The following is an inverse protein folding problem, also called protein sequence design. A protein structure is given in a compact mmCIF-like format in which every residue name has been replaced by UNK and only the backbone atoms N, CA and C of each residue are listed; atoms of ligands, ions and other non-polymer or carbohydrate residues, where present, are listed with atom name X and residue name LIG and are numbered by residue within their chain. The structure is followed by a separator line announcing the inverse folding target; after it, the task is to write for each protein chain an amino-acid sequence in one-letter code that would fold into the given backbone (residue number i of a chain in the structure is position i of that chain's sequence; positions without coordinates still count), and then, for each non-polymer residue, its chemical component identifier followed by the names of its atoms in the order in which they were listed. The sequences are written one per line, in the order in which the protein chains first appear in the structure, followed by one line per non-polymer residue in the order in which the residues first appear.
data_IF_227243947385
#
_entry.id   IF_227243947385
#
_cell.length_a   1.000
_cell.length_b   1.000
_cell.length_c   1.000
_cell.angle_alpha   90.00
_cell.angle_beta   90.00
_cell.angle_gamma   90.00
#
_symmetry.space_group_name_H-M   'P 1'
#
loop_
_entity.id
_entity.type
_entity.pdbx_description
1 polymer ?
#
# COMPACT_ATOMS: atom_id res chain seq x y z
N UNK A 1 8.25 -16.10 -10.18
CA UNK A 1 7.88 -15.23 -11.12
C UNK A 1 7.71 -13.84 -10.77
N UNK A 2 7.30 -12.78 -10.82
CA UNK A 2 7.07 -11.25 -10.23
C UNK A 2 4.98 -12.13 -10.79
N UNK A 3 4.61 -11.35 -9.59
CA UNK A 3 2.88 -11.15 -9.75
C UNK A 3 2.58 -9.92 -9.56
N UNK A 4 3.01 -9.22 -8.90
CA UNK A 4 2.51 -8.34 -7.83
C UNK A 4 3.43 -6.69 -7.79
N UNK A 5 2.72 -5.54 -8.41
CA UNK A 5 3.55 -4.37 -7.91
C UNK A 5 2.87 -3.49 -7.30
N UNK A 6 3.57 -3.12 -6.03
CA UNK A 6 2.40 -2.67 -4.69
C UNK A 6 2.40 -1.24 -5.43
N UNK A 7 0.91 -0.68 -5.92
CA UNK A 7 0.77 0.77 -5.57
C UNK A 7 0.82 1.56 -5.44
N UNK A 8 1.01 1.46 -3.84
CA UNK A 8 1.39 2.62 -2.36
C UNK A 8 2.94 2.79 -2.60
N UNK A 9 3.47 1.92 -2.88
CA UNK A 9 5.18 2.36 -3.40
C UNK A 9 5.20 3.37 -4.39
N UNK A 10 4.58 3.01 -5.92
CA UNK A 10 4.38 3.54 -7.07
C UNK A 10 4.09 4.77 -6.90
N UNK A 11 2.97 5.79 -6.13
CA UNK A 11 2.82 6.47 -6.11
C UNK A 11 3.91 7.55 -5.29
N UNK A 12 4.76 6.94 -4.38
CA UNK A 12 6.20 7.56 -4.57
C UNK A 12 7.48 7.36 -5.38
N UNK A 13 7.12 6.70 -6.50
CA UNK A 13 8.03 6.57 -7.21
C UNK A 13 8.84 5.11 -6.76
N UNK A 14 8.34 4.66 -6.35
CA UNK A 14 9.46 3.19 -5.95
C UNK A 14 8.56 1.93 -6.22
N UNK A 15 9.47 1.47 -7.53
CA UNK A 15 8.75 -0.23 -8.09
C UNK A 15 9.16 -0.95 -6.49
N UNK A 16 8.01 -1.48 -6.35
CA UNK A 16 8.31 -2.69 -5.28
C UNK A 16 7.52 -3.83 -5.80
N UNK A 17 8.10 -4.84 -6.58
CA UNK A 17 7.58 -5.84 -6.89
C UNK A 17 7.74 -7.51 -5.73
N UNK A 18 6.80 -8.18 -5.69
CA UNK A 18 6.66 -9.27 -5.07
C UNK A 18 5.92 -10.45 -5.90
N UNK A 19 6.85 -11.64 -5.89
CA UNK A 19 6.48 -12.79 -6.74
C UNK A 19 5.20 -13.86 -6.26
N UNK A 20 4.57 -13.39 -5.13
CA UNK A 20 3.26 -13.82 -4.65
C UNK A 20 1.93 -12.79 -3.96
N UNK A 21 0.77 -13.65 -3.40
CA UNK A 21 0.15 -12.80 -2.84
C UNK A 21 0.78 -13.04 -0.93
N UNK A 22 1.19 -13.76 -0.55
CA UNK A 22 1.92 -13.89 0.92
C UNK A 22 2.87 -12.54 0.80
N UNK A 23 3.52 -12.60 -0.42
CA UNK A 23 4.74 -11.59 0.14
C UNK A 23 4.08 -10.06 -0.42
N UNK A 24 3.16 -9.63 -0.77
CA UNK A 24 2.65 -8.73 -0.99
C UNK A 24 2.12 -8.44 0.25
N UNK A 25 0.90 -9.06 0.20
CA UNK A 25 0.43 -9.10 1.97
C UNK A 25 1.05 -8.37 2.78
N UNK A 26 2.14 -8.96 3.31
CA UNK A 26 3.59 -9.25 4.12
C UNK A 26 3.99 -7.60 4.34
N UNK A 27 4.38 -7.18 2.52
CA UNK A 27 5.09 -6.04 2.48
C UNK A 27 3.96 -4.95 2.86
N UNK A 28 2.53 -5.03 2.51
CA UNK A 28 1.56 -4.03 3.06
C UNK A 28 1.42 -4.09 4.20
N UNK A 29 1.48 -5.31 4.97
CA UNK A 29 1.27 -6.02 6.58
C UNK A 29 2.21 -4.76 7.26
N UNK A 30 3.45 -4.72 6.86
CA UNK A 30 4.80 -4.49 8.11
C UNK A 30 4.11 -3.16 8.15
N UNK A 31 4.52 -2.54 9.73
CA UNK A 31 4.35 -1.32 9.99
C UNK A 31 5.48 -0.12 9.62
N UNK A 32 6.59 -0.90 8.90
CA UNK A 32 7.51 -0.28 8.34
C UNK A 32 7.13 0.36 6.80
N UNK A 33 6.16 0.23 6.32
CA UNK A 33 6.16 0.15 5.15
C UNK A 33 4.53 1.12 4.93
N UNK A 34 3.52 -0.02 4.77
CA UNK A 34 1.74 0.58 4.94
C UNK A 34 0.93 0.56 6.24
N UNK A 35 1.61 -0.15 7.16
CA UNK A 35 1.01 -0.94 8.10
C UNK A 35 -0.78 -0.86 7.55
N UNK A 36 -0.54 -2.00 6.44
CA UNK A 36 -2.37 -2.17 6.18
C UNK A 36 -2.87 -3.79 6.80
N UNK A 37 -2.01 -4.24 7.90
CA UNK A 37 -2.52 -5.27 7.88
C UNK A 37 -3.55 -5.95 8.39
N UNK A 38 -4.63 -6.85 8.13
CA UNK A 38 -5.91 -7.30 8.54
C UNK A 38 -6.01 -7.16 9.92
N UNK A 39 -4.96 -7.60 10.85
CA UNK A 39 -4.96 -7.21 12.20
C UNK A 39 -4.44 -5.92 12.48
N UNK A 40 -5.47 -5.77 13.11
CA UNK A 40 -5.29 -4.06 14.35
C UNK A 40 -5.02 -4.23 15.97
N UNK A 41 -4.38 -3.99 16.77
CA UNK A 41 -4.14 -3.74 18.13
C UNK A 41 -5.31 -2.62 18.56
N UNK A 42 -6.28 -3.39 19.51
CA UNK A 42 -7.53 -3.26 20.13
C UNK A 42 -6.72 -2.13 21.25
N UNK A 43 -5.41 -2.03 21.57
CA UNK A 43 -5.37 -0.87 22.83
C UNK A 43 -5.47 0.20 22.32
N UNK A 44 -6.40 1.36 22.87
CA UNK A 44 -6.83 2.19 22.21
C UNK A 44 -5.72 3.99 22.29
N UNK A 45 -5.93 3.68 21.02
CA UNK A 45 -4.51 5.23 20.75
C UNK A 45 -3.22 4.13 19.85
N UNK A 46 -3.24 3.10 19.80
CA UNK A 46 -1.62 2.81 19.07
C UNK A 46 -2.27 2.40 17.83
N UNK A 47 -2.99 2.14 16.93
CA UNK A 47 -2.89 2.21 15.63
C UNK A 47 -2.41 0.99 14.91
N UNK A 48 -1.14 -0.03 15.26
CA UNK A 48 -0.52 -0.64 14.71
C UNK A 48 -1.40 -1.41 14.29
N UNK A 49 -1.08 -1.79 13.02
CA UNK A 49 -1.44 -3.60 12.44
C UNK A 49 -0.23 -4.01 11.77
N UNK A 50 -0.83 -5.09 11.50
CA UNK A 50 -0.03 -6.72 11.54
C UNK A 50 -0.35 -7.55 10.49
N UNK A 51 0.07 -8.12 9.33
CA UNK A 51 -0.42 -9.82 8.64
C UNK A 51 -0.42 -10.50 9.29
N UNK A 52 0.21 -10.84 10.29
CA UNK A 52 0.46 -12.12 11.18
C UNK A 52 0.44 -12.10 12.78
N UNK A 53 -0.44 -12.62 13.70
CA UNK A 53 -0.51 -12.66 14.81
C UNK A 53 0.93 -12.86 15.61
N UNK A 54 1.99 -13.74 15.53
CA UNK A 54 3.20 -13.51 16.06
C UNK A 54 3.99 -13.09 15.30
N UNK A 55 3.87 -11.55 14.90
CA UNK A 55 4.73 -10.61 14.50
C UNK A 55 4.28 -9.58 15.36
N UNK A 56 5.02 -8.76 15.85
CA UNK A 56 4.93 -7.14 15.99
C UNK A 56 3.80 -7.26 17.29
N UNK A 57 4.57 -8.54 18.50
CA UNK A 57 3.61 -8.72 19.59
C UNK A 57 3.99 -7.37 20.69
N UNK A 58 5.07 -6.95 20.32
CA UNK A 58 5.46 -6.38 21.47
C UNK A 58 5.94 -4.39 20.76
N UNK A 59 5.15 -3.29 21.19
CA UNK A 59 5.23 -2.00 20.66
C UNK A 59 5.98 -1.24 20.90
N UNK A 60 6.47 -1.87 22.36
CA UNK A 60 7.61 -1.13 23.36
C UNK A 60 6.71 -0.56 24.41
N UNK A 61 5.80 -0.28 24.78
CA UNK A 61 4.98 0.17 25.70
C UNK A 61 3.96 -0.64 26.00
N UNK A 62 3.34 -1.82 25.42
CA UNK A 62 2.55 -2.81 25.58
C UNK A 62 2.29 -3.66 24.63
N UNK A 63 2.17 -5.15 24.75
CA UNK A 63 1.73 -6.16 24.42
C UNK A 63 0.67 -5.75 23.82
N UNK A 64 0.83 -6.72 22.13
CA UNK A 64 -0.26 -7.21 20.94
C UNK A 64 -1.76 -7.57 21.47
N UNK A 65 -2.58 -6.88 21.40
CA UNK A 65 -3.75 -7.58 21.62
C UNK A 65 -4.87 -7.56 20.44
N UNK A 66 -4.82 -8.42 18.68
CA UNK A 66 -5.04 -8.21 17.86
C UNK A 66 -6.81 -8.74 17.88
N UNK A 67 -7.09 -7.50 17.24
CA UNK A 67 -8.46 -7.96 16.42
C UNK A 67 -8.23 -8.25 15.13
N UNK A 68 -9.26 -8.81 14.31
CA UNK A 68 -9.62 -8.60 13.04
C UNK A 68 -10.44 -8.09 12.38
N UNK A 69 -10.74 -6.75 12.63
CA UNK A 69 -11.59 -6.16 11.49
C UNK A 69 -11.99 -6.76 10.21
N UNK A 70 -13.17 -6.86 9.86
CA UNK A 70 -13.82 -7.58 9.03
C UNK A 70 -13.28 -7.04 7.70
N UNK A 71 -13.26 -4.88 8.04
CA UNK A 71 -12.94 -3.84 7.16
C UNK A 71 -11.81 -4.06 6.30
N UNK A 72 -10.70 -4.16 7.63
CA UNK A 72 -9.46 -4.26 7.45
C UNK A 72 -9.05 -5.52 6.55
N UNK A 73 -9.54 -6.61 6.63
CA UNK A 73 -9.47 -7.76 5.58
C UNK A 73 -10.06 -7.08 4.50
N UNK A 74 -11.41 -6.69 4.40
CA UNK A 74 -11.47 -6.40 2.87
C UNK A 74 -10.42 -5.43 2.19
N UNK A 75 -10.05 -4.43 2.89
CA UNK A 75 -9.49 -3.20 2.57
C UNK A 75 -8.10 -3.58 2.12
N UNK A 76 -7.27 -4.86 2.72
CA UNK A 76 -6.02 -5.36 2.00
C UNK A 76 -6.58 -6.31 1.13
N UNK A 77 -7.59 -6.92 1.10
CA UNK A 77 -7.86 -7.89 -0.19
C UNK A 77 -7.53 -6.81 -1.09
N UNK A 78 -8.59 -5.82 -1.10
CA UNK A 78 -8.88 -5.05 -2.40
C UNK A 78 -7.19 -4.76 -2.79
N UNK A 79 -6.51 -4.11 -2.44
CA UNK A 79 -5.05 -3.56 -2.07
C UNK A 79 -4.29 -4.58 -2.95
N UNK A 80 -4.34 -5.93 -2.23
CA UNK A 80 -3.23 -6.85 -3.23
C UNK A 80 -4.07 -7.44 -4.39
N UNK A 81 -5.24 -7.12 -4.54
CA UNK A 81 -5.93 -7.21 -6.29
C UNK A 81 -5.60 -6.19 -7.77
N UNK A 82 -5.70 -4.61 -6.57
CA UNK A 82 -4.96 -3.68 -6.88
C UNK A 82 -3.17 -3.41 -7.65
N UNK A 83 -2.98 -4.17 -6.76
CA UNK A 83 -1.27 -4.75 -7.08
C UNK A 83 -0.80 -5.47 -8.13
N UNK A 84 -1.38 -6.52 -7.77
CA UNK A 84 -1.83 -7.56 -9.09
C UNK A 84 -2.57 -7.09 -10.66
N UNK A 85 -3.31 -6.31 -10.70
CA UNK A 85 -3.59 -5.10 -11.27
C UNK A 85 -2.58 -4.44 -12.39
N UNK A 86 -2.13 -3.76 -11.44
CA UNK A 86 -1.13 -2.86 -11.79
C UNK A 86 0.23 -3.33 -12.30
N UNK A 87 0.84 -4.47 -11.96
CA UNK A 87 1.86 -5.12 -12.68
C UNK A 87 1.23 -6.07 -14.21
N UNK A 88 0.65 -6.12 -14.27
CA UNK A 88 -0.35 -6.89 -15.24
C UNK A 88 -0.25 -5.92 -16.43
N UNK A 89 -0.74 -4.68 -16.23
CA UNK A 89 -0.83 -3.48 -17.26
C UNK A 89 0.56 -2.99 -17.21
N UNK A 90 1.44 -2.74 -16.21
CA UNK A 90 3.18 -2.23 -16.17
C UNK A 90 3.83 -3.63 -17.50
N UNK A 91 3.69 -4.37 -17.39
CA UNK A 91 3.77 -6.12 -18.34
C UNK A 91 3.15 -5.91 -19.96
N UNK A 92 1.89 -5.06 -19.62
CA UNK A 92 1.59 -4.87 -20.99
C UNK A 92 1.56 -3.82 -21.85
N UNK A 93 2.39 -2.65 -21.24
CA UNK A 93 2.85 -1.45 -21.91
C UNK A 93 3.96 -1.88 -22.59
N UNK A 94 4.78 -2.86 -21.94
CA UNK A 94 5.95 -3.41 -22.30
C UNK A 94 6.42 -4.04 -23.97
N UNK A 95 4.93 -5.22 -23.80
CA UNK A 95 4.63 -5.29 -24.72
C UNK A 95 4.65 -4.03 -26.17
N UNK A 96 5.43 -4.68 -27.58
CA UNK A 96 5.60 -4.12 -28.81
C UNK A 96 3.82 -3.72 -28.89
N UNK A 97 3.87 -2.71 -29.35
CA UNK A 97 2.14 -3.09 -30.41
C UNK A 97 2.24 -3.91 -31.27
N UNK A 98 1.86 -4.67 -31.38
CA UNK A 98 1.41 -6.38 -32.34
C UNK A 98 0.73 -5.02 -33.93
N UNK A 99 1.60 -4.60 -34.66
CA UNK A 99 1.41 -3.72 -35.79
C UNK A 99 0.17 -4.78 -36.22
N UNK A 100 -1.04 -4.59 -35.79
CA UNK A 100 -2.26 -5.05 -36.46
C UNK A 100 -1.66 -5.33 -38.56
N UNK A 101 -1.44 -6.92 -38.63
CA UNK A 101 -2.13 -7.10 -39.90
C UNK A 101 -2.94 -5.93 -40.64
N UNK A 102 -3.16 -4.99 -41.59
CA UNK A 102 -4.03 -4.72 -42.25
C UNK A 102 -5.06 -5.81 -42.63
N UNK A 103 -6.14 -5.34 -42.10
CA UNK A 103 -7.59 -6.31 -42.95
C UNK A 103 -7.29 -6.18 -44.79
N UNK A 104 -7.32 -6.77 -44.65
CA UNK A 104 -6.76 -7.88 -46.02
C UNK A 104 -8.12 -6.78 -47.55
N UNK A 105 -7.69 -5.77 -47.88
CA UNK A 105 -8.63 -4.73 -48.58
C UNK A 105 -9.42 -5.69 -49.47
N UNK A 106 -10.60 -6.09 -49.01
CA UNK A 106 -11.19 -6.70 -50.02
C UNK A 106 -11.72 -5.89 -51.08
N UNK A 107 -11.36 -6.60 -52.68
CA UNK A 107 -11.63 -5.85 -53.06
C UNK A 107 -12.76 -5.72 -54.19
N UNK A 108 -13.39 -4.49 -54.29
CA UNK A 108 -13.76 -3.88 -54.60
C UNK A 108 -14.02 -3.93 -56.26
N UNK A 109 -14.74 -5.14 -56.71
CA UNK A 109 -14.72 -4.72 -58.67
C UNK A 109 -15.28 -3.32 -59.08
N UNK A 110 -14.74 -2.97 -59.56
CA UNK A 110 -15.41 -1.54 -60.56
C UNK A 110 -16.27 -2.19 -61.64
N UNK A 111 -17.46 -1.59 -61.56
CA UNK A 111 -18.43 -1.38 -62.23
C UNK A 111 -18.96 0.08 -62.61
N UNK A 112 -18.01 1.00 -63.72
CA UNK A 112 -18.96 1.38 -64.87
C UNK A 112 -19.89 3.20 -64.20
N UNK A 113 -19.24 4.15 -63.59
CA UNK A 113 -19.99 5.61 -65.05
C UNK A 113 -20.92 5.72 -64.99
N UNK A 114 -22.03 6.83 -64.25
CA UNK A 114 -23.04 7.65 -64.88
C UNK A 114 -22.69 9.05 -64.46
N UNK A 115 -23.26 10.18 -65.55
CA UNK A 115 -22.94 11.61 -64.76
C UNK A 115 -24.24 12.25 -64.11
N UNK A 116 -24.07 13.27 -64.23
CA UNK A 116 -25.12 14.78 -63.59
C UNK A 116 -25.02 15.06 -62.53
N UNK A 117 -24.97 16.01 -61.55
CA UNK A 117 -25.40 17.26 -61.12
C UNK A 117 -26.59 17.05 -60.11
N UNK A 118 -26.66 18.32 -59.29
CA UNK A 118 -25.64 19.47 -58.80
C UNK A 118 -25.92 19.62 -57.77
N UNK A 119 -24.89 20.15 -56.74
CA UNK A 119 -24.77 20.99 -55.55
C UNK A 119 -26.43 21.43 -54.90
N UNK A 120 -26.43 21.68 -53.47
CA UNK A 120 -26.69 22.79 -52.63
C UNK A 120 -25.40 22.95 -51.65
N UNK A 121 -24.63 23.97 -51.50
CA UNK A 121 -25.48 25.24 -50.72
C UNK A 121 -25.91 24.99 -49.08
N UNK A 122 -25.15 25.48 -48.28
CA UNK A 122 -25.42 26.25 -47.20
C UNK A 122 -25.98 25.39 -46.04
N UNK A 123 -25.66 25.12 -44.84
CA UNK A 123 -25.26 26.10 -43.32
C UNK A 123 -24.46 25.73 -42.28
N UNK A 124 -23.19 26.19 -42.01
CA UNK A 124 -23.09 26.57 -40.42
C UNK A 124 -24.23 26.44 -39.18
N UNK A 125 -24.32 26.08 -38.30
CA UNK A 125 -24.78 26.50 -37.10
C UNK A 125 -23.91 26.58 -35.72
N UNK A 126 -23.64 27.35 -35.29
CA UNK A 126 -23.08 28.64 -34.33
C UNK A 126 -23.21 27.11 -33.00
N UNK A 127 -22.62 27.45 -31.85
CA UNK A 127 -22.84 26.58 -30.43
C UNK A 127 -23.82 27.97 -29.75
N UNK A 128 -24.96 27.63 -29.82
CA UNK A 128 -26.11 28.47 -28.60
C UNK A 128 -25.78 28.27 -27.33
N UNK A 129 -25.14 28.77 -26.25
CA UNK A 129 -25.35 29.22 -25.29
C UNK A 129 -26.56 28.88 -24.54
N UNK A 130 -27.03 27.78 -23.33
CA UNK A 130 -28.54 27.94 -22.80
C UNK A 130 -27.99 28.30 -21.21
N UNK A 131 -27.96 29.23 -20.94
CA UNK A 131 -28.02 29.66 -19.51
C UNK A 131 -29.02 29.18 -18.36
N UNK A 132 -28.66 28.80 -17.20
CA UNK A 132 -29.53 27.96 -15.92
C UNK A 132 -30.36 28.91 -16.13
N UNK A 133 -31.59 28.06 -15.44
CA UNK A 133 -32.56 28.61 -14.29
C UNK A 133 -32.46 27.92 -12.86
N UNK A 134 -31.30 29.21 -11.96
CA UNK A 134 -31.89 29.18 -10.53
C UNK A 134 -33.10 28.80 -10.15
N UNK A 135 -33.38 27.81 -9.22
CA UNK A 135 -34.17 28.38 -7.98
C UNK A 135 -34.16 26.84 -6.61
N UNK A 136 -33.86 26.86 -5.84
CA UNK A 136 -34.05 26.23 -4.66
C UNK A 136 -34.77 25.42 -3.54
N UNK A 137 -34.58 24.36 -2.82
CA UNK A 137 -34.58 24.13 -1.71
C UNK A 137 -33.79 22.49 -1.53
N UNK A 138 -33.21 22.83 -0.28
CA UNK A 138 -33.08 21.90 0.90
C UNK A 138 -33.06 20.59 0.32
N UNK A 139 -31.31 20.32 0.29
CA UNK A 139 -31.05 18.77 1.79
C UNK A 139 -29.75 18.83 1.85
N UNK A 140 -28.70 20.29 1.92
CA UNK A 140 -27.52 19.70 2.71
C UNK A 140 -27.01 18.84 3.54
N UNK A 141 -26.65 17.29 3.59
CA UNK A 141 -26.10 17.02 4.94
C UNK A 141 -24.78 18.12 5.63
N UNK A 142 -24.94 18.05 6.50
CA UNK A 142 -23.62 19.02 6.95
C UNK A 142 -22.41 18.11 6.98
N UNK A 143 -21.17 18.54 6.83
CA UNK A 143 -19.78 17.99 6.95
C UNK A 143 -19.76 17.92 8.08
N UNK A 144 -19.43 17.06 8.93
CA UNK A 144 -19.14 16.61 10.20
C UNK A 144 -17.95 17.39 10.90
N UNK A 145 -18.20 18.37 11.45
CA UNK A 145 -17.40 19.18 11.91
C UNK A 145 -16.46 18.92 13.03
N UNK A 146 -14.96 18.76 13.01
CA UNK A 146 -13.96 18.22 13.35
C UNK A 146 -14.55 19.35 15.36
N UNK A 147 -14.80 18.07 16.13
CA UNK A 147 -15.31 18.24 17.89
C UNK A 147 -13.71 18.85 17.85
N UNK A 148 -13.64 20.23 18.18
CA UNK A 148 -12.64 20.90 19.04
C UNK A 148 -13.24 20.91 20.19
N UNK A 149 -12.57 19.81 20.89
CA UNK A 149 -12.78 19.97 22.46
C UNK A 149 -12.45 21.32 23.04
N UNK A 150 -12.83 21.99 24.41
CA UNK A 150 -12.30 22.65 24.61
C UNK A 150 -10.95 22.24 25.66
N UNK A 151 -9.92 23.21 25.58
CA UNK A 151 -8.97 23.19 26.71
C UNK A 151 -8.95 23.42 28.03
N UNK A 152 -9.41 22.37 29.21
CA UNK A 152 -9.34 22.75 30.02
C UNK A 152 -7.55 22.79 30.13
N UNK A 153 -7.27 24.34 30.97
CA UNK A 153 -6.50 24.45 31.68
C UNK A 153 -5.52 23.46 32.23
N UNK A 154 -4.24 22.97 31.81
CA UNK A 154 -3.12 22.62 32.55
C UNK A 154 -2.47 22.99 32.64
N UNK A 155 -2.11 23.74 33.70
CA UNK A 155 -0.58 24.62 33.97
C UNK A 155 0.88 23.51 33.56
N UNK A 156 1.04 24.86 32.50
CA UNK A 156 2.56 24.01 32.33
C UNK A 156 3.93 24.76 32.55
N UNK A 157 3.89 23.34 33.81
CA UNK A 157 5.37 22.85 34.47
C UNK A 157 6.20 22.39 33.51
N UNK A 158 6.65 23.76 32.82
CA UNK A 158 8.05 23.53 31.95
C UNK A 158 8.83 22.55 32.80
N UNK A 159 8.68 21.05 32.35
CA UNK A 159 10.33 20.74 32.50
C UNK A 159 11.08 20.70 31.19
N UNK A 160 12.06 21.35 31.87
CA UNK A 160 13.43 21.53 31.11
C UNK A 160 13.87 20.50 30.45
N UNK A 161 13.79 20.28 29.36
CA UNK A 161 14.47 19.03 28.30
C UNK A 161 16.36 19.25 28.96
N UNK A 162 16.44 18.20 29.52
CA UNK A 162 17.77 18.24 29.87
C UNK A 162 18.41 17.51 28.59
N UNK A 163 18.72 17.97 27.60
CA UNK A 163 20.02 17.08 26.72
C UNK A 163 20.60 16.31 27.17
N UNK A 164 21.57 16.12 28.70
CA UNK A 164 22.60 15.50 29.16
C UNK A 164 21.74 13.97 29.31
N UNK A 165 20.20 13.98 29.39
CA UNK A 165 19.77 12.56 29.53
C UNK A 165 19.55 11.52 28.14
N UNK A 166 20.02 11.92 27.20
CA UNK A 166 19.94 11.22 25.95
C UNK A 166 21.47 11.01 25.52
N UNK A 167 22.28 10.56 25.79
CA UNK A 167 23.05 10.17 25.01
C UNK A 167 23.16 10.19 23.43
N UNK A 168 23.82 10.31 22.88
CA UNK A 168 24.24 10.84 21.38
C UNK A 168 23.96 9.47 20.84
N UNK A 169 23.65 9.14 19.49
CA UNK A 169 22.77 7.71 18.89
C UNK A 169 23.75 6.88 18.63
N UNK A 170 25.07 7.36 18.88
CA UNK A 170 26.23 6.48 18.22
C UNK A 170 27.33 5.37 19.10
N UNK A 171 26.05 5.76 20.82
CA UNK A 171 26.71 4.81 22.02
C UNK A 171 25.60 2.81 21.48
N UNK A 172 24.79 3.55 21.00
CA UNK A 172 23.69 2.54 21.23
C UNK A 172 23.85 0.98 19.64
N UNK A 173 24.84 1.52 18.99
CA UNK A 173 25.08 0.74 17.96
C UNK A 173 26.34 -0.45 18.84
N UNK A 174 27.36 0.75 19.09
CA UNK A 174 28.49 -0.44 20.00
C UNK A 174 27.84 -1.19 21.06
N UNK A 175 26.81 -0.47 21.68
CA UNK A 175 26.41 -1.30 22.90
C UNK A 175 25.60 -2.28 22.56
N UNK A 176 25.13 -2.89 21.72
CA UNK A 176 24.37 -3.40 21.05
C UNK A 176 24.86 -4.57 20.48
N UNK A 177 26.28 -4.04 19.82
CA UNK A 177 27.24 -4.95 19.29
C UNK A 177 28.10 -6.13 20.81
N UNK A 178 28.55 -5.26 21.48
CA UNK A 178 29.06 -5.67 22.62
C UNK A 178 28.07 -6.95 23.63
N UNK A 179 26.77 -6.22 23.79
CA UNK A 179 25.47 -7.63 23.91
C UNK A 179 25.70 -8.91 23.32
N UNK A 180 25.53 -8.34 22.13
CA UNK A 180 25.42 -9.34 21.04
C UNK A 180 26.94 -10.08 21.15
N UNK A 181 28.39 -9.65 21.08
CA UNK A 181 29.29 -10.67 21.10
C UNK A 181 29.58 -10.80 22.62
N UNK A 182 29.09 -10.22 24.12
CA UNK A 182 28.71 -11.06 24.99
C UNK A 182 27.90 -12.06 25.54
N UNK A 183 26.85 -11.75 24.59
CA UNK A 183 25.75 -13.12 24.44
C UNK A 183 26.21 -14.26 23.82
N UNK A 184 26.99 -14.03 22.76
CA UNK A 184 27.59 -15.20 21.51
C UNK A 184 29.22 -15.42 21.94
N UNK A 185 29.81 -14.46 22.73
CA UNK A 185 30.95 -14.91 22.84
C UNK A 185 31.35 -16.71 22.95
N UNK A 186 32.18 -17.58 22.70
CA UNK A 186 32.26 -19.11 23.02
C UNK A 186 31.19 -19.64 22.29
N UNK A 187 30.49 -19.26 21.78
CA UNK A 187 29.05 -19.72 20.70
C UNK A 187 29.98 -20.58 19.87
N UNK A 188 30.42 -21.75 19.95
CA UNK A 188 31.16 -22.40 18.23
C UNK A 188 30.26 -23.07 17.52
N UNK A 189 30.42 -23.15 16.41
CA UNK A 189 29.89 -23.76 14.97
C UNK A 189 29.10 -25.11 15.80
N UNK A 190 29.82 -25.92 16.27
CA UNK A 190 29.57 -27.49 17.10
C UNK A 190 28.50 -26.94 17.86
N UNK A 191 28.33 -26.05 18.91
CA UNK A 191 27.55 -25.13 20.06
C UNK A 191 25.97 -25.04 19.41
N UNK A 192 26.12 -25.10 17.77
CA UNK A 192 25.01 -24.29 17.02
C UNK A 192 24.20 -25.74 16.56
N UNK A 193 24.96 -26.44 16.07
CA UNK A 193 24.81 -27.86 15.19
C UNK A 193 24.05 -28.83 16.20
N UNK A 194 24.72 -29.16 17.90
CA UNK A 194 24.12 -29.75 18.57
C UNK A 194 23.35 -29.54 19.35
N UNK A 195 22.80 -27.94 19.39
CA UNK A 195 21.62 -27.32 19.84
C UNK A 195 20.52 -27.56 18.80
N UNK A 196 20.78 -27.83 17.12
CA UNK A 196 19.68 -27.77 16.11
C UNK A 196 19.43 -29.39 16.43
N UNK A 197 20.31 -30.33 16.44
CA UNK A 197 19.88 -32.00 16.66
C UNK A 197 18.85 -32.06 17.92
N UNK A 198 19.76 -31.11 18.96
CA UNK A 198 18.40 -31.36 19.98
C UNK A 198 17.06 -31.00 19.95
N UNK A 199 17.11 -30.12 19.05
CA UNK A 199 15.62 -29.33 19.09
C UNK A 199 15.08 -30.62 17.73
N UNK A 200 15.66 -30.53 16.82
CA UNK A 200 15.21 -31.97 15.85
C UNK A 200 14.77 -32.95 16.90
N UNK A 201 15.40 -33.63 17.43
CA UNK A 201 15.07 -35.36 18.19
C UNK A 201 13.62 -34.99 19.25
N UNK A 202 13.87 -33.45 19.79
CA UNK A 202 12.16 -33.45 20.67
C UNK A 202 11.20 -33.19 19.60
N UNK A 203 11.28 -33.05 18.02
CA UNK A 203 10.52 -32.30 17.56
C UNK A 203 10.34 -33.96 16.59
N UNK A 204 10.61 -35.08 16.84
CA UNK A 204 10.25 -36.18 15.93
C UNK A 204 10.06 -37.08 17.22
N UNK A 205 10.38 -37.22 18.37
CA UNK A 205 9.42 -37.65 19.53
C UNK A 205 7.69 -37.52 19.72
#
# INVERSE_FOLDING_TARGET
MTTHRCTLCLQSNIIKDCNNDRNMRSHLGAPSTHNMGPLECRIPGCGHRSQRQDRNIDHGNHQAVWGQPQALVTALNREVQACRQAFLDAVAQVAPPVAGIPPAAQGHSIAAQGPSAPAPMVHDPVPVAHTAPQDPAAAQVPPAAAQVHPAAAQDPAVVAFDPAQFPPPTDYFEQAMDEFERRYAGVTREDIEKQYEEEQELYYQ
#
